data_IF_207845337069
#
_entry.id   IF_207845337069
#
_cell.length_a   1.000
_cell.length_b   1.000
_cell.length_c   1.000
_cell.angle_alpha   90.00
_cell.angle_beta   90.00
_cell.angle_gamma   90.00
#
_symmetry.space_group_name_H-M   'P 1'
#
loop_
_entity.id
_entity.type
_entity.pdbx_description
1 polymer ?
#
# COMPACT_ATOMS: atom_id res chain seq x y z
N UNK A 1 9.40 2.68 -14.89
CA UNK A 1 7.91 2.31 -14.97
C UNK A 1 7.83 0.95 -13.88
N UNK A 2 6.90 1.03 -13.24
CA UNK A 2 6.74 -0.09 -12.28
C UNK A 2 6.18 -1.21 -12.77
N UNK A 3 6.16 -2.21 -12.98
CA UNK A 3 6.08 -3.05 -14.03
C UNK A 3 5.04 -3.85 -13.48
N UNK A 4 4.46 -3.65 -12.34
CA UNK A 4 3.60 -5.04 -11.58
C UNK A 4 2.66 -3.75 -10.22
N UNK A 5 1.81 -4.22 -10.28
CA UNK A 5 0.87 -3.43 -9.20
C UNK A 5 1.29 -3.38 -7.78
N UNK A 6 2.22 -4.36 -7.73
CA UNK A 6 2.75 -4.09 -5.86
C UNK A 6 4.07 -2.72 -6.10
N UNK A 7 4.96 -2.93 -7.21
CA UNK A 7 5.17 -1.68 -7.67
C UNK A 7 4.93 -0.54 -7.37
N UNK A 8 3.43 -0.16 -7.79
CA UNK A 8 2.81 0.93 -8.16
C UNK A 8 2.53 1.15 -6.60
N UNK A 9 2.02 0.12 -6.06
CA UNK A 9 1.48 0.36 -4.58
C UNK A 9 3.21 0.89 -3.78
N UNK A 10 4.55 0.92 -3.44
CA UNK A 10 5.00 0.66 -3.18
C UNK A 10 5.94 2.46 -3.58
N UNK A 11 5.39 2.28 -4.95
CA UNK A 11 5.85 3.50 -5.00
C UNK A 11 5.17 4.43 -4.60
N UNK A 12 3.70 4.55 -4.75
CA UNK A 12 2.64 5.35 -4.25
C UNK A 12 2.70 5.42 -3.06
N UNK A 13 3.65 4.81 -1.87
CA UNK A 13 3.81 4.90 -1.21
C UNK A 13 5.01 5.65 -0.68
N UNK A 14 5.83 5.62 -1.22
CA UNK A 14 7.35 6.14 -1.09
C UNK A 14 7.14 7.70 -1.58
N UNK A 15 6.04 7.82 -2.28
CA UNK A 15 5.98 9.37 -2.65
C UNK A 15 4.82 9.92 -1.47
N UNK A 16 4.41 9.30 -0.78
CA UNK A 16 3.65 9.66 0.68
C UNK A 16 4.40 9.78 1.57
N UNK A 17 5.38 9.65 1.88
CA UNK A 17 6.09 9.91 2.90
C UNK A 17 6.46 8.33 3.96
N UNK A 18 5.74 7.34 2.87
CA UNK A 18 5.83 6.29 3.49
C UNK A 18 4.52 4.79 4.30
N UNK A 19 3.54 6.28 3.85
CA UNK A 19 2.83 5.68 4.94
C UNK A 19 0.97 6.59 4.42
N UNK A 20 0.04 5.49 3.92
CA UNK A 20 -1.07 6.04 3.26
C UNK A 20 -2.46 5.45 3.87
N UNK A 21 -4.06 5.91 3.65
CA UNK A 21 -4.64 5.20 4.20
C UNK A 21 -5.50 3.97 2.62
N UNK A 22 -5.56 2.86 3.33
CA UNK A 22 -5.86 1.73 1.88
C UNK A 22 -7.00 2.50 1.15
N UNK A 23 -7.72 3.66 1.55
CA UNK A 23 -8.94 3.64 0.86
C UNK A 23 -8.18 5.18 -0.24
N UNK A 24 -7.63 5.79 0.53
CA UNK A 24 -6.71 6.67 -0.78
C UNK A 24 -5.81 5.83 -1.44
N UNK A 25 -5.08 5.24 -1.12
CA UNK A 25 -4.29 4.37 -1.93
C UNK A 25 -4.81 4.17 -2.91
N UNK A 26 -6.20 3.22 -2.78
CA UNK A 26 -6.76 2.61 -3.87
C UNK A 26 -7.45 3.84 -4.85
N UNK A 27 -7.83 4.97 -4.53
CA UNK A 27 -8.83 6.44 -5.26
C UNK A 27 -6.94 6.17 -5.81
N UNK A 28 -5.91 6.16 -5.75
CA UNK A 28 -4.24 6.91 -6.48
C UNK A 28 -4.19 5.99 -7.63
N UNK A 29 -4.79 4.64 -7.40
CA UNK A 29 -3.87 3.47 -8.19
C UNK A 29 -5.02 3.27 -9.13
N UNK A 30 -6.24 4.12 -8.93
CA UNK A 30 -7.52 3.74 -9.74
C UNK A 30 -7.79 2.24 -9.83
N UNK A 31 -7.88 2.01 -8.60
CA UNK A 31 -7.94 0.45 -8.42
C UNK A 31 -8.81 -0.14 -7.15
N UNK A 32 -9.47 -1.19 -7.92
CA UNK A 32 -10.38 -1.76 -6.50
C UNK A 32 -9.92 -1.99 -5.60
N UNK A 33 -10.76 -2.03 -4.27
CA UNK A 33 -9.88 -2.17 -2.71
C UNK A 33 -10.01 -4.04 -2.79
N UNK A 34 -10.80 -4.64 -3.59
CA UNK A 34 -10.39 -5.98 -3.62
C UNK A 34 -8.89 -6.63 -3.84
N UNK A 35 -8.69 -6.07 -5.22
CA UNK A 35 -7.96 -6.24 -5.93
C UNK A 35 -6.32 -5.59 -5.28
N UNK A 36 -6.31 -4.30 -4.68
CA UNK A 36 -6.07 -3.84 -3.86
C UNK A 36 -5.52 -4.91 -2.33
N UNK A 37 -6.40 -5.69 -1.86
CA UNK A 37 -5.78 -6.36 -0.97
C UNK A 37 -5.25 -7.29 -1.36
N UNK A 38 -5.40 -8.25 -2.20
CA UNK A 38 -4.85 -9.31 -2.67
C UNK A 38 -3.27 -8.99 -3.00
N UNK A 39 -2.71 -7.73 -3.47
CA UNK A 39 -1.59 -6.99 -3.61
C UNK A 39 -0.91 -6.42 -2.14
N UNK A 40 -1.66 -6.09 -1.20
CA UNK A 40 -1.40 -5.84 -0.55
C UNK A 40 -0.84 -7.06 0.87
N UNK A 41 -1.83 -8.10 0.79
CA UNK A 41 -1.44 -9.09 1.40
C UNK A 41 -0.77 -9.82 0.81
N UNK A 42 0.10 -9.99 -0.21
CA UNK A 42 1.12 -10.49 -0.93
C UNK A 42 2.33 -9.34 -0.62
N UNK A 43 2.36 -8.07 -0.43
CA UNK A 43 3.69 -7.09 -0.07
C UNK A 43 3.53 -7.58 1.58
N UNK A 44 2.49 -7.75 2.42
CA UNK A 44 3.22 -7.95 3.20
C UNK A 44 3.08 -9.01 3.87
N UNK A 45 3.22 -10.01 3.26
CA UNK A 45 3.82 -11.48 3.68
C UNK A 45 4.85 -11.41 2.98
N UNK A 46 5.54 -10.60 1.93
CA UNK A 46 6.67 -10.32 1.17
C UNK A 46 7.33 -9.08 2.64
N UNK A 47 7.06 -8.88 3.37
CA UNK A 47 7.60 -8.18 4.67
C UNK A 47 7.93 -6.48 4.03
N UNK A 48 7.57 -6.19 2.96
CA UNK A 48 7.30 -4.55 2.46
C UNK A 48 6.39 -3.82 2.74
N UNK A 49 5.21 -4.16 3.39
CA UNK A 49 4.23 -3.34 3.94
C UNK A 49 3.95 -3.49 5.40
N UNK A 50 3.60 -2.76 6.01
CA UNK A 50 2.61 -3.50 7.18
C UNK A 50 0.71 -2.62 7.36
N UNK A 51 0.24 -3.37 7.26
CA UNK A 51 -1.34 -2.79 7.37
C UNK A 51 -1.09 -2.81 8.88
N UNK A 52 -1.93 -1.22 9.05
CA UNK A 52 -2.69 -0.49 10.72
C UNK A 52 -3.64 -0.14 10.88
N UNK A 53 -4.65 -0.34 11.46
CA UNK A 53 -5.86 0.10 11.91
C UNK A 53 -5.30 1.65 12.74
N UNK A 54 -6.25 2.54 12.29
CA UNK A 54 -5.87 3.99 13.21
C UNK A 54 -7.04 4.64 13.00
N UNK A 55 -7.36 4.94 14.01
CA UNK A 55 -8.99 5.65 14.01
C UNK A 55 -10.35 4.69 13.29
N UNK A 56 -10.05 3.50 13.18
CA UNK A 56 -10.75 3.13 11.77
C UNK A 56 -10.49 3.05 10.40
N UNK A 57 -9.69 3.41 10.13
CA UNK A 57 -8.90 3.33 8.77
C UNK A 57 -7.87 2.41 8.89
N UNK A 58 -8.01 1.92 7.80
CA UNK A 58 -6.80 0.65 7.68
C UNK A 58 -5.71 1.55 6.63
N UNK A 59 -4.62 1.46 7.64
CA UNK A 59 -3.64 2.45 7.11
C UNK A 59 -2.71 1.35 6.57
N UNK A 60 -1.93 1.93 4.90
CA UNK A 60 -0.60 1.23 4.92
C UNK A 60 0.74 1.64 4.90
N UNK A 61 2.08 1.21 5.61
CA UNK A 61 2.81 1.81 5.71
C UNK A 61 3.86 1.03 5.36
N UNK A 62 4.89 1.44 4.82
CA UNK A 62 6.65 0.53 4.12
C UNK A 62 7.10 -0.12 5.50
N UNK A 63 7.60 -1.19 4.87
CA UNK A 63 8.50 -1.62 6.49
C UNK A 63 9.91 -1.17 5.99
N UNK A 64 10.96 -0.71 6.33
CA UNK A 64 12.35 -0.60 5.72
C UNK A 64 12.70 0.60 4.77
N UNK A 65 11.80 2.02 5.21
CA UNK A 65 12.48 2.84 4.66
C UNK A 65 13.50 3.52 5.94
N UNK A 66 14.48 3.07 6.37
CA UNK A 66 15.71 3.42 7.07
C UNK A 66 17.52 3.48 5.89
#
# INVERSE_FOLDING_TARGET
MPRSDSDRVLWTLTEHGGSITKSDLARRLQMRLNELDVVLRELERAGKVKLTEIKGKLVVGLIGSR
#
